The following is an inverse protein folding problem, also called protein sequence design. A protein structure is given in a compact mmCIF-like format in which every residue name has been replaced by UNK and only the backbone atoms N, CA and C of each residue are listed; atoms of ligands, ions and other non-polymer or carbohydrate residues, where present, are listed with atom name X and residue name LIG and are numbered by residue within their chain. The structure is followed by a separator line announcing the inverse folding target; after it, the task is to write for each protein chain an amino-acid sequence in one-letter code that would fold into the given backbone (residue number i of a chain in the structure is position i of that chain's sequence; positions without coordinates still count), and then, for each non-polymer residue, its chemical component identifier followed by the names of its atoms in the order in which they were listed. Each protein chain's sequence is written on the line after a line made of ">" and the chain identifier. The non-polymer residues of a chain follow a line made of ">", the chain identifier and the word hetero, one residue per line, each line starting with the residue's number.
data_IF_604297573057
#
_entry.id   IF_604297573057
#
_cell.length_a   1.000
_cell.length_b   1.000
_cell.length_c   1.000
_cell.angle_alpha   90.00
_cell.angle_beta   90.00
_cell.angle_gamma   90.00
#
_symmetry.space_group_name_H-M   'P 1'
#
loop_
_entity.id
_entity.type
_entity.pdbx_description
1 polymer ?
#
# COMPACT_ATOMS: atom_id res chain seq x y z
N UNK A 1 -63.20 -47.69 49.53
CA UNK A 1 -63.78 -48.54 50.61
C UNK A 1 -65.06 -48.71 50.12
N UNK A 2 -65.68 -49.88 50.16
CA UNK A 2 -67.36 -50.29 50.22
C UNK A 2 -67.54 -50.06 51.72
N UNK A 3 -68.68 -49.41 52.05
CA UNK A 3 -69.41 -49.13 53.07
C UNK A 3 -70.44 -49.92 52.96
N UNK A 4 -70.92 -50.09 54.40
CA UNK A 4 -71.97 -51.24 54.63
C UNK A 4 -73.21 -51.09 53.87
N UNK A 5 -73.47 -50.20 53.33
CA UNK A 5 -75.31 -49.94 52.53
C UNK A 5 -74.69 -50.61 51.00
N UNK A 6 -73.48 -50.96 50.30
CA UNK A 6 -73.20 -51.43 49.31
C UNK A 6 -73.17 -50.53 48.18
N UNK A 7 -72.64 -49.23 48.66
CA UNK A 7 -71.94 -48.34 47.57
C UNK A 7 -70.77 -48.16 47.84
N UNK A 8 -70.65 -47.95 46.47
CA UNK A 8 -68.77 -47.71 46.47
C UNK A 8 -68.19 -46.59 45.92
N UNK A 9 -68.17 -45.99 46.88
CA UNK A 9 -67.21 -44.33 46.87
C UNK A 9 -65.60 -44.68 46.21
N UNK A 10 -65.66 -44.17 44.67
CA UNK A 10 -64.68 -44.14 43.68
C UNK A 10 -64.24 -43.04 44.05
N UNK A 11 -63.16 -42.38 44.91
CA UNK A 11 -62.63 -41.20 45.28
C UNK A 11 -61.41 -41.06 43.81
N UNK A 12 -61.26 -40.67 42.81
CA UNK A 12 -60.48 -39.74 41.77
C UNK A 12 -60.03 -39.20 41.75
N UNK A 13 -58.81 -38.99 42.23
CA UNK A 13 -57.39 -38.24 42.99
C UNK A 13 -56.97 -38.08 41.16
N UNK A 14 -57.17 -37.37 40.69
CA UNK A 14 -56.57 -36.73 39.52
C UNK A 14 -54.81 -36.11 40.17
N UNK A 15 -53.84 -37.48 40.10
CA UNK A 15 -52.80 -37.29 40.31
C UNK A 15 -51.85 -36.69 38.90
N UNK A 16 -52.04 -35.01 39.00
CA UNK A 16 -51.16 -34.55 37.59
C UNK A 16 -49.69 -35.45 38.23
N UNK A 17 -49.34 -35.59 37.05
CA UNK A 17 -47.90 -36.47 37.26
C UNK A 17 -47.11 -35.38 37.13
N UNK A 18 -46.01 -36.02 38.06
CA UNK A 18 -44.61 -35.01 38.07
C UNK A 18 -43.89 -34.25 37.43
N UNK A 19 -43.89 -34.87 36.18
CA UNK A 19 -43.34 -34.38 34.64
C UNK A 19 -44.58 -32.79 34.52
N UNK A 20 -45.42 -32.95 34.49
CA UNK A 20 -46.54 -32.08 34.30
C UNK A 20 -46.10 -31.09 35.38
N UNK A 21 -46.04 -31.11 36.63
CA UNK A 21 -45.89 -30.03 37.50
C UNK A 21 -44.58 -29.26 36.90
N UNK A 22 -43.50 -29.85 36.70
CA UNK A 22 -41.84 -29.42 36.77
C UNK A 22 -42.06 -29.05 34.70
N UNK A 23 -42.83 -29.23 34.22
CA UNK A 23 -42.94 -28.41 32.94
C UNK A 23 -44.03 -26.89 33.47
N UNK A 24 -45.04 -27.60 33.95
CA UNK A 24 -45.59 -26.04 33.94
C UNK A 24 -44.82 -24.55 35.41
N UNK A 25 -44.09 -24.87 35.81
CA UNK A 25 -42.89 -24.27 36.58
C UNK A 25 -41.89 -23.81 35.62
N UNK A 26 -41.70 -24.87 34.31
CA UNK A 26 -40.33 -24.78 33.83
C UNK A 26 -40.62 -23.41 32.53
N UNK A 27 -41.75 -23.26 32.37
CA UNK A 27 -42.22 -22.91 31.12
C UNK A 27 -42.46 -20.93 31.31
N UNK A 28 -42.29 -20.28 32.71
CA UNK A 28 -42.10 -19.15 32.71
C UNK A 28 -40.86 -19.10 33.13
N UNK A 29 -40.13 -20.28 32.78
CA UNK A 29 -38.59 -19.50 33.25
C UNK A 29 -37.98 -19.51 31.85
N UNK A 30 -38.70 -20.02 31.23
CA UNK A 30 -38.04 -20.12 29.54
C UNK A 30 -39.04 -18.88 28.96
N UNK A 31 -40.16 -18.59 29.58
CA UNK A 31 -40.20 -17.17 28.48
C UNK A 31 -39.12 -15.98 29.26
N UNK A 32 -39.32 -15.86 30.27
CA UNK A 32 -38.02 -15.38 31.22
C UNK A 32 -36.57 -15.03 30.27
N UNK A 33 -36.53 -16.24 30.32
CA UNK A 33 -35.09 -16.46 29.58
C UNK A 33 -34.75 -16.69 27.89
N UNK A 34 -35.78 -16.44 27.14
CA UNK A 34 -36.33 -15.84 25.49
C UNK A 34 -35.96 -14.41 25.69
N UNK A 35 -36.88 -13.68 26.65
CA UNK A 35 -36.93 -12.03 26.46
C UNK A 35 -35.86 -11.70 26.55
N UNK A 36 -34.66 -11.74 27.79
CA UNK A 36 -33.22 -11.65 28.02
C UNK A 36 -32.85 -12.08 27.14
N UNK A 37 -32.72 -12.82 26.62
CA UNK A 37 -31.90 -13.56 25.33
C UNK A 37 -32.00 -12.09 24.14
N UNK A 38 -33.23 -12.09 23.77
CA UNK A 38 -33.60 -11.28 23.25
C UNK A 38 -32.96 -9.61 22.99
N UNK A 39 -33.59 -9.09 24.54
CA UNK A 39 -33.35 -7.91 24.94
C UNK A 39 -31.39 -7.41 24.60
N UNK A 40 -30.90 -8.56 25.00
CA UNK A 40 -29.25 -8.84 25.54
C UNK A 40 -28.86 -8.66 23.91
N UNK A 41 -29.21 -9.51 23.03
CA UNK A 41 -28.84 -9.70 21.26
C UNK A 41 -29.42 -8.44 20.75
N UNK A 42 -30.35 -7.60 21.26
CA UNK A 42 -30.41 -6.52 20.40
C UNK A 42 -30.22 -5.16 20.91
N UNK A 43 -29.83 -5.18 22.65
CA UNK A 43 -28.59 -4.37 22.57
C UNK A 43 -26.88 -4.24 22.45
N UNK A 44 -26.78 -5.78 22.45
CA UNK A 44 -25.56 -6.07 21.76
C UNK A 44 -24.98 -5.67 20.31
N UNK A 45 -26.14 -5.61 19.37
CA UNK A 45 -26.15 -5.26 17.86
C UNK A 45 -26.52 -3.80 17.62
N UNK A 46 -27.14 -3.13 19.03
CA UNK A 46 -27.24 -1.98 19.25
C UNK A 46 -25.70 -1.07 19.56
N UNK A 47 -25.07 -1.57 20.34
CA UNK A 47 -23.76 -1.20 20.99
C UNK A 47 -22.79 -1.33 20.30
N UNK A 48 -22.94 -2.53 18.99
CA UNK A 48 -21.82 -2.64 17.79
C UNK A 48 -21.96 -1.75 16.87
N UNK A 49 -23.13 -1.75 16.55
CA UNK A 49 -23.24 -0.11 15.45
C UNK A 49 -22.71 0.90 16.32
N UNK A 50 -23.28 1.14 17.15
CA UNK A 50 -22.74 2.38 17.48
C UNK A 50 -21.15 2.88 17.94
N UNK A 51 -20.31 1.69 17.97
CA UNK A 51 -19.30 1.96 17.95
C UNK A 51 -18.40 1.35 16.80
N UNK A 52 -18.50 0.64 16.31
CA UNK A 52 -17.93 0.26 14.47
C UNK A 52 -18.33 1.29 13.41
N UNK A 53 -19.57 1.41 13.10
CA UNK A 53 -19.62 2.62 12.39
C UNK A 53 -19.15 3.71 11.95
N UNK A 54 -18.89 4.53 13.43
CA UNK A 54 -17.63 6.04 12.94
C UNK A 54 -16.54 5.55 13.11
N UNK A 55 -15.90 4.73 13.53
CA UNK A 55 -14.34 4.20 13.46
C UNK A 55 -14.17 3.83 12.16
N UNK A 56 -15.34 3.03 11.31
CA UNK A 56 -15.00 2.57 9.68
C UNK A 56 -15.10 3.86 8.86
N UNK A 57 -15.92 5.01 9.36
CA UNK A 57 -16.01 6.16 8.34
C UNK A 57 -14.92 6.99 8.69
N UNK A 58 -13.83 6.82 9.26
CA UNK A 58 -12.83 7.41 9.53
C UNK A 58 -12.14 7.70 8.44
N UNK A 59 -11.88 8.41 7.31
CA UNK A 59 -10.98 8.69 5.95
C UNK A 59 -9.94 8.86 6.73
N UNK A 60 -8.22 8.25 6.81
CA UNK A 60 -7.42 8.92 6.87
C UNK A 60 -6.57 9.72 6.28
N UNK A 61 -7.30 10.45 5.10
CA UNK A 61 -6.68 11.69 4.30
C UNK A 61 -7.12 12.43 5.10
N UNK A 62 -8.13 12.95 5.74
CA UNK A 62 -8.61 14.06 6.70
C UNK A 62 -9.37 13.59 7.72
N UNK A 63 -8.59 12.91 8.73
CA UNK A 63 -9.18 12.45 10.34
C UNK A 63 -9.95 13.93 10.80
N UNK A 64 -11.23 13.92 10.81
CA UNK A 64 -12.29 14.86 11.26
C UNK A 64 -12.12 14.13 13.16
N UNK A 65 -12.44 15.04 13.90
CA UNK A 65 -12.65 14.09 15.25
C UNK A 65 -13.99 14.42 15.66
N UNK A 66 -14.19 12.75 15.73
CA UNK A 66 -15.59 12.38 16.32
C UNK A 66 -16.18 13.03 17.26
N UNK A 67 -16.93 14.06 17.77
CA UNK A 67 -17.80 14.54 18.68
C UNK A 67 -18.40 13.61 19.47
N UNK A 68 -18.40 12.44 19.67
CA UNK A 68 -18.39 11.71 20.10
C UNK A 68 -17.53 10.74 21.43
N UNK A 69 -16.32 11.21 21.37
CA UNK A 69 -15.15 10.66 21.63
C UNK A 69 -14.06 11.40 21.96
N UNK A 70 -13.98 12.16 23.23
CA UNK A 70 -12.90 13.26 23.49
C UNK A 70 -11.55 12.76 23.57
N UNK A 71 -11.49 11.79 24.10
CA UNK A 71 -10.47 11.21 24.59
C UNK A 71 -10.13 10.49 23.22
N UNK A 72 -9.84 10.57 21.59
CA UNK A 72 -9.35 10.15 20.63
C UNK A 72 -8.61 11.27 20.19
N UNK A 73 -9.30 12.80 20.50
CA UNK A 73 -8.42 14.43 20.45
C UNK A 73 -6.92 13.59 19.99
N UNK A 74 -5.88 13.60 21.19
CA UNK A 74 -4.70 13.40 20.79
C UNK A 74 -4.66 12.45 19.66
N UNK A 75 -5.27 11.27 19.35
CA UNK A 75 -4.46 10.36 18.65
C UNK A 75 -4.97 11.24 17.22
N UNK A 76 -5.68 11.87 17.13
CA UNK A 76 -6.54 12.32 15.74
C UNK A 76 -5.55 14.08 15.63
N UNK A 77 -4.69 14.35 16.03
CA UNK A 77 -3.97 15.50 16.12
C UNK A 77 -2.66 14.66 15.78
N UNK A 78 -2.52 14.03 16.31
CA UNK A 78 -1.08 13.12 15.95
C UNK A 78 -0.89 12.68 14.59
N UNK A 79 -2.17 11.64 14.14
CA UNK A 79 -2.72 11.22 12.97
C UNK A 79 -2.48 12.32 11.58
N UNK A 80 -2.97 13.91 12.10
CA UNK A 80 -3.03 14.96 11.13
C UNK A 80 -1.61 15.38 11.12
N UNK A 81 -1.01 15.35 12.35
CA UNK A 81 0.70 16.38 12.22
C UNK A 81 1.41 15.00 11.38
N UNK A 82 1.27 13.49 11.50
CA UNK A 82 1.47 12.74 10.58
C UNK A 82 1.47 12.79 9.34
N UNK A 83 0.13 12.78 8.74
CA UNK A 83 0.20 13.24 7.53
C UNK A 83 0.16 14.79 6.90
N UNK A 84 0.55 15.48 7.59
CA UNK A 84 1.14 16.60 7.34
C UNK A 84 2.77 16.78 6.85
N UNK A 85 3.12 15.87 8.15
CA UNK A 85 4.76 15.49 7.63
C UNK A 85 5.37 14.87 6.24
N UNK A 86 4.49 13.45 6.68
CA UNK A 86 4.60 13.05 5.13
C UNK A 86 3.83 14.02 3.64
N UNK A 87 3.11 14.58 3.77
CA UNK A 87 2.45 15.59 2.67
C UNK A 87 3.64 16.37 2.49
N UNK A 88 4.45 17.50 3.53
CA UNK A 88 5.90 17.92 3.52
C UNK A 88 6.90 17.26 2.60
N UNK A 89 6.98 16.31 3.36
CA UNK A 89 8.12 15.22 2.81
C UNK A 89 7.78 14.65 1.24
N UNK A 90 6.34 14.51 1.08
CA UNK A 90 6.49 14.09 -0.47
C UNK A 90 6.34 15.19 -1.50
N UNK A 91 5.97 16.67 -1.20
CA UNK A 91 6.26 17.50 -2.04
C UNK A 91 7.55 18.15 -1.99
N UNK A 92 8.01 17.93 -0.69
CA UNK A 92 10.04 18.29 -1.37
C UNK A 92 10.57 16.92 -2.02
N UNK A 93 10.03 15.75 -1.61
CA UNK A 93 11.08 14.58 -2.95
C UNK A 93 10.38 15.06 -4.64
N UNK A 94 8.65 15.28 -4.67
CA UNK A 94 8.60 16.12 -5.84
C UNK A 94 9.30 16.96 -6.49
N UNK A 95 9.71 18.28 -5.65
CA UNK A 95 10.27 19.06 -6.19
C UNK A 95 11.83 18.72 -6.71
N UNK A 96 12.39 18.30 -5.55
CA UNK A 96 13.96 17.16 -6.43
C UNK A 96 13.83 16.49 -7.10
N UNK A 97 12.61 16.25 -7.79
CA UNK A 97 12.87 15.02 -8.97
C UNK A 97 12.56 16.30 -9.71
N UNK A 98 11.78 17.15 -9.85
CA UNK A 98 11.55 17.80 -10.79
C UNK A 98 12.72 18.61 -11.26
N UNK A 99 13.39 19.48 -9.84
CA UNK A 99 14.61 20.05 -10.51
C UNK A 99 15.55 19.43 -10.88
N UNK A 100 16.28 17.79 -10.80
CA UNK A 100 16.58 17.03 -10.93
C UNK A 100 16.40 16.97 -12.74
N UNK A 101 15.26 16.76 -12.83
CA UNK A 101 14.66 16.43 -14.43
C UNK A 101 15.10 17.75 -15.40
N UNK A 102 14.63 18.94 -14.29
CA UNK A 102 14.24 20.49 -15.32
C UNK A 102 16.56 20.62 -15.78
N UNK A 103 17.15 19.87 -14.78
CA UNK A 103 18.72 20.14 -15.35
C UNK A 103 18.97 19.43 -16.30
N UNK A 104 18.67 18.07 -15.92
CA UNK A 104 18.83 16.92 -17.52
C UNK A 104 18.90 17.30 -18.56
N UNK A 105 17.02 17.66 -18.41
CA UNK A 105 16.55 17.87 -19.57
C UNK A 105 16.97 19.40 -20.57
N UNK A 106 17.40 20.07 -19.71
CA UNK A 106 18.10 21.60 -19.94
C UNK A 106 20.12 21.17 -20.41
N UNK A 107 20.27 20.35 -20.41
CA UNK A 107 22.03 19.85 -20.86
C UNK A 107 21.73 19.43 -22.32
N UNK A 108 23.06 20.15 -22.77
CA UNK A 108 23.30 19.46 -24.04
C UNK A 108 23.97 18.49 -24.57
N UNK A 109 24.65 18.00 -23.42
CA UNK A 109 25.35 16.56 -23.41
C UNK A 109 24.18 15.71 -23.35
N UNK A 110 24.19 14.96 -23.79
CA UNK A 110 23.08 13.47 -23.63
C UNK A 110 23.43 12.98 -22.21
N UNK A 111 22.22 12.71 -21.43
CA UNK A 111 23.00 12.06 -20.14
C UNK A 111 22.00 11.11 -20.12
N UNK A 112 22.51 9.77 -19.71
CA UNK A 112 21.81 8.37 -19.47
C UNK A 112 22.27 7.74 -18.21
N UNK A 113 21.19 7.25 -17.38
CA UNK A 113 21.72 6.53 -16.05
C UNK A 113 21.12 5.23 -16.36
N UNK A 114 21.77 3.98 -16.07
CA UNK A 114 20.69 2.69 -16.24
C UNK A 114 21.38 1.87 -14.92
N UNK A 115 20.85 1.25 -14.61
CA UNK A 115 21.18 0.23 -13.12
C UNK A 115 22.43 -1.08 -13.22
N UNK A 116 22.52 -1.55 -12.48
CA UNK A 116 23.38 -2.62 -12.46
C UNK A 116 23.08 -3.97 -13.43
N UNK A 117 21.57 -4.03 -14.10
CA UNK A 117 21.31 -5.02 -14.61
C UNK A 117 20.82 -4.48 -16.64
N UNK A 118 21.04 -3.41 -16.52
CA UNK A 118 21.16 -2.32 -17.82
C UNK A 118 20.01 -2.00 -18.22
N UNK A 119 19.06 -2.04 -16.87
CA UNK A 119 17.67 -1.11 -17.35
C UNK A 119 17.98 0.19 -17.02
N UNK A 120 17.95 1.18 -18.13
CA UNK A 120 17.16 2.66 -18.20
C UNK A 120 16.55 3.38 -16.88
N UNK A 121 16.85 3.58 -15.82
CA UNK A 121 17.01 4.45 -15.00
C UNK A 121 16.04 6.15 -15.53
N UNK A 122 17.01 6.38 -16.38
CA UNK A 122 16.70 7.89 -16.67
C UNK A 122 17.83 8.35 -18.19
N UNK A 123 17.09 8.98 -19.07
CA UNK A 123 17.67 9.97 -20.20
C UNK A 123 16.66 11.03 -20.17
N UNK A 124 18.03 12.00 -20.40
CA UNK A 124 17.22 12.86 -21.29
C UNK A 124 16.84 13.27 -22.39
N UNK A 125 16.22 14.41 -23.32
CA UNK A 125 16.31 14.12 -24.78
C UNK A 125 17.20 14.54 -25.56
N UNK A 126 18.58 14.93 -25.07
CA UNK A 126 19.89 15.13 -25.91
C UNK A 126 20.19 13.46 -26.47
N UNK A 127 20.06 12.71 -25.21
CA UNK A 127 20.52 11.18 -25.10
C UNK A 127 19.96 10.33 -26.31
N UNK A 128 19.15 10.73 -26.18
CA UNK A 128 17.79 9.95 -27.18
C UNK A 128 18.23 10.44 -28.50
N UNK A 129 18.00 11.86 -28.64
CA UNK A 129 18.62 12.28 -30.25
C UNK A 129 19.90 11.26 -30.64
N UNK A 130 21.18 11.66 -29.61
CA UNK A 130 22.17 10.47 -30.20
C UNK A 130 21.97 8.87 -30.07
N UNK A 131 21.10 8.78 -29.63
CA UNK A 131 20.72 6.97 -29.72
C UNK A 131 19.13 6.54 -30.99
N UNK A 132 19.57 7.75 -31.42
CA UNK A 132 18.46 7.59 -32.98
C UNK A 132 16.90 7.69 -33.00
N UNK A 133 16.52 8.44 -31.89
CA UNK A 133 15.25 8.72 -31.44
C UNK A 133 14.10 7.66 -30.61
N UNK A 134 14.82 6.83 -30.32
CA UNK A 134 14.16 5.48 -29.93
C UNK A 134 13.69 6.40 -28.66
N UNK A 135 12.36 6.19 -28.10
CA UNK A 135 11.85 6.41 -26.73
C UNK A 135 12.36 5.23 -26.02
N UNK A 136 13.15 5.99 -25.08
CA UNK A 136 13.67 4.90 -24.29
C UNK A 136 13.04 5.10 -22.63
N UNK A 137 11.79 4.52 -22.43
CA UNK A 137 10.94 4.13 -21.25
C UNK A 137 11.91 4.13 -20.19
N UNK A 138 12.27 4.32 -19.10
CA UNK A 138 12.20 3.97 -17.72
C UNK A 138 11.80 2.54 -17.47
N UNK A 139 12.85 1.81 -17.28
CA UNK A 139 12.93 0.56 -17.03
C UNK A 139 12.88 -0.44 -17.73
N UNK A 140 12.88 0.04 -19.24
CA UNK A 140 13.57 -0.65 -20.54
C UNK A 140 15.15 -0.94 -20.53
N UNK A 141 15.40 -2.55 -20.95
CA UNK A 141 16.89 -2.91 -21.28
C UNK A 141 17.20 -2.06 -22.15
N UNK A 142 18.56 -1.24 -21.68
CA UNK A 142 19.27 -0.72 -22.83
C UNK A 142 19.62 -1.27 -24.05
N UNK A 143 19.67 -2.76 -24.26
CA UNK A 143 19.92 -3.47 -25.48
C UNK A 143 18.93 -3.42 -26.32
N UNK A 144 17.54 -3.33 -25.67
CA UNK A 144 16.68 -2.51 -26.50
C UNK A 144 16.52 -1.34 -27.29
N UNK A 145 17.43 -0.89 -26.58
CA UNK A 145 17.68 0.88 -27.40
C UNK A 145 18.41 0.82 -28.86
N UNK A 146 18.84 -0.37 -29.76
CA UNK A 146 19.63 -0.21 -30.53
C UNK A 146 20.65 0.41 -30.51
N UNK A 147 21.26 0.46 -29.52
CA UNK A 147 22.55 1.52 -29.27
C UNK A 147 23.95 0.29 -29.95
N UNK A 148 24.62 1.25 -30.24
CA UNK A 148 25.91 0.44 -30.93
C UNK A 148 26.80 -0.34 -29.89
N UNK A 149 27.05 -1.36 -30.03
CA UNK A 149 28.30 -2.37 -29.19
C UNK A 149 28.97 -1.65 -28.52
N UNK A 150 29.88 -0.85 -28.68
CA UNK A 150 30.90 -0.13 -28.26
C UNK A 150 30.54 0.78 -26.83
N UNK A 151 29.14 0.98 -27.11
CA UNK A 151 28.25 1.71 -25.97
C UNK A 151 27.88 0.88 -24.73
N UNK A 152 27.95 -0.19 -25.18
CA UNK A 152 27.15 -1.58 -24.19
C UNK A 152 28.55 -2.24 -23.48
N UNK A 153 29.70 -1.99 -24.17
CA UNK A 153 30.86 -2.38 -23.73
C UNK A 153 31.66 -1.33 -22.68
N UNK A 154 31.27 -0.19 -22.75
CA UNK A 154 31.67 1.17 -21.73
C UNK A 154 30.63 0.91 -20.91
N UNK A 155 29.52 0.65 -21.07
CA UNK A 155 28.33 0.74 -19.49
C UNK A 155 29.00 -0.67 -18.96
N UNK A 156 29.55 -1.73 -19.52
CA UNK A 156 30.11 -3.14 -18.62
C UNK A 156 31.18 -2.68 -17.97
N UNK A 157 31.93 -2.21 -18.70
CA UNK A 157 33.23 -1.40 -18.29
C UNK A 157 33.06 -0.72 -16.95
N UNK A 158 31.98 0.22 -16.85
CA UNK A 158 31.64 1.22 -15.74
C UNK A 158 30.84 0.16 -14.34
N UNK A 159 30.41 -0.67 -14.76
CA UNK A 159 29.69 -1.75 -14.27
C UNK A 159 30.35 -2.20 -12.96
N UNK A 160 31.54 -2.73 -13.74
CA UNK A 160 32.53 -3.43 -13.39
C UNK A 160 33.42 -2.38 -12.01
N UNK A 161 33.20 -1.29 -11.97
CA UNK A 161 33.99 -0.23 -11.36
C UNK A 161 34.92 0.73 -12.15
N UNK A 162 35.05 0.68 -13.24
CA UNK A 162 35.89 1.48 -14.16
C UNK A 162 35.50 2.55 -14.98
N UNK A 163 36.28 3.51 -14.59
CA UNK A 163 35.68 4.45 -16.08
C UNK A 163 36.31 4.39 -17.47
N UNK A 164 35.03 4.53 -18.30
CA UNK A 164 35.54 4.16 -19.49
C UNK A 164 34.79 5.56 -20.61
N UNK A 165 36.06 5.29 -21.36
CA UNK A 165 35.80 7.06 -22.64
C UNK A 165 36.23 6.14 -24.04
N UNK A 166 35.32 6.59 -25.01
CA UNK A 166 35.36 6.03 -25.97
C UNK A 166 35.02 7.55 -27.02
N UNK A 167 35.61 7.45 -28.20
CA UNK A 167 34.93 8.39 -29.11
C UNK A 167 34.19 7.64 -30.58
N UNK A 168 33.06 7.74 -30.55
CA UNK A 168 32.25 7.53 -31.68
C UNK A 168 31.35 8.83 -32.85
N UNK A 169 31.45 8.10 -34.01
CA UNK A 169 30.78 8.83 -35.32
C UNK A 169 29.61 8.13 -35.09
N UNK A 170 29.05 8.86 -35.29
CA UNK A 170 26.93 9.06 -35.32
C UNK A 170 26.85 10.01 -36.36
N UNK A 171 26.18 9.71 -37.20
CA UNK A 171 25.64 10.76 -38.29
C UNK A 171 26.13 11.64 -38.43
N UNK A 172 27.97 11.57 -39.22
CA UNK A 172 28.41 12.49 -39.29
C UNK A 172 29.35 13.26 -37.85
N UNK A 173 28.78 13.34 -36.87
CA UNK A 173 29.16 14.05 -36.03
C UNK A 173 30.08 13.28 -34.61
N UNK A 174 31.11 13.37 -34.09
CA UNK A 174 31.96 13.12 -33.23
C UNK A 174 31.32 13.10 -32.04
N UNK A 175 31.19 12.00 -31.10
CA UNK A 175 30.67 12.26 -29.70
C UNK A 175 31.77 11.63 -29.23
N UNK A 176 32.39 12.32 -27.87
CA UNK A 176 32.88 11.71 -26.94
C UNK A 176 31.78 11.07 -25.25
N UNK A 177 31.74 9.86 -25.58
CA UNK A 177 30.95 9.06 -24.39
C UNK A 177 31.89 8.94 -23.44
N UNK A 178 31.32 8.94 -22.24
CA UNK A 178 31.92 8.62 -21.04
C UNK A 178 31.16 7.69 -20.08
N UNK A 179 31.60 6.91 -19.87
CA UNK A 179 30.54 5.83 -19.17
C UNK A 179 30.89 5.88 -17.69
N UNK A 180 30.52 6.68 -16.40
CA UNK A 180 31.12 6.11 -15.00
C UNK A 180 30.21 5.50 -14.35
N UNK A 181 31.27 4.69 -13.31
CA UNK A 181 30.37 3.73 -12.17
C UNK A 181 29.36 4.91 -11.09
N UNK A 182 28.57 4.55 -10.78
CA UNK A 182 27.73 5.24 -9.48
C UNK A 182 27.76 4.24 -8.78
N UNK A 183 28.58 4.64 -7.59
CA UNK A 183 28.62 3.95 -6.26
C UNK A 183 27.22 4.10 -5.28
N UNK A 184 26.89 3.15 -4.82
CA UNK A 184 25.89 3.67 -3.50
C UNK A 184 26.31 3.06 -2.25
N UNK A 185 26.43 2.97 -1.09
CA UNK A 185 27.30 2.46 -0.05
C UNK A 185 27.82 1.11 -0.23
N UNK A 186 28.99 1.84 -1.19
CA UNK A 186 30.54 1.44 -1.34
C UNK A 186 30.27 -0.06 -2.56
N UNK A 187 28.99 -0.01 -2.54
CA UNK A 187 28.83 -0.44 -4.35
C UNK A 187 28.33 0.15 -5.70
N UNK A 188 28.77 -0.79 -6.32
CA UNK A 188 28.32 0.08 -8.10
C UNK A 188 26.57 -0.12 -8.30
N UNK A 189 26.14 0.36 -7.74
CA UNK A 189 24.54 0.31 -8.06
C UNK A 189 24.11 0.74 -9.68
N UNK A 190 25.34 1.39 -10.64
CA UNK A 190 24.28 1.48 -11.79
C UNK A 190 25.94 2.07 -12.79
N UNK A 191 25.32 2.62 -14.02
CA UNK A 191 26.05 3.24 -14.30
C UNK A 191 25.62 4.60 -15.25
N UNK A 192 26.32 5.82 -15.77
CA UNK A 192 26.12 7.30 -15.83
C UNK A 192 26.74 7.11 -17.37
N UNK A 193 26.53 7.24 -17.98
CA UNK A 193 26.66 8.04 -19.58
C UNK A 193 26.76 9.33 -19.99
N UNK A 194 27.34 9.91 -20.29
CA UNK A 194 27.66 11.07 -21.22
C UNK A 194 28.14 11.22 -22.17
N UNK A 195 27.26 11.80 -23.65
CA UNK A 195 27.59 11.79 -25.00
C UNK A 195 27.71 13.30 -25.03
N UNK A 196 28.89 14.10 -25.33
CA UNK A 196 29.33 15.32 -25.58
C UNK A 196 29.68 15.52 -27.08
N UNK A 197 29.56 15.99 -27.84
CA UNK A 197 29.66 16.51 -28.81
C UNK A 197 30.76 17.53 -28.77
N UNK A 198 31.74 17.30 -29.80
CA UNK A 198 33.15 17.00 -30.07
C UNK A 198 33.15 17.54 -31.39
N UNK A 199 32.26 17.94 -32.14
CA UNK A 199 32.49 18.24 -33.71
C UNK A 199 33.29 19.29 -33.75
#
# INVERSE_FOLDING_TARGET
>A
RRMADGTVLRVSCTQNSLPAMVLMLLTPFLWVATVVLILCGVLSYRLAQSITKPINAIHLDNPTPLPSYPELTPLFDKLREQNRTIGKQMNELQLRQREFTAITENMREGFLLVDCKMHVLSSNHSALEVLGGHELKPGCLLYDAGCKQEIFDAVDTALSGSHAELLLTIDETSWQVLANPVVASGQVAGAVILFMDVT
#
